data_IF_617020507414
#
_entry.id   IF_617020507414
#
_cell.length_a   1.000
_cell.length_b   1.000
_cell.length_c   1.000
_cell.angle_alpha   90.00
_cell.angle_beta   90.00
_cell.angle_gamma   90.00
#
_symmetry.space_group_name_H-M   'P 1'
#
loop_
_entity.id
_entity.type
_entity.pdbx_description
1 polymer ?
#
# COMPACT_ATOMS: atom_id res chain seq x y z
N UNK A 1 19.73 -13.69 5.30
CA UNK A 1 19.37 -14.74 4.19
C UNK A 1 19.81 -15.01 3.38
N UNK A 2 19.89 -16.07 2.76
CA UNK A 2 20.89 -16.86 2.13
C UNK A 2 19.68 -17.35 0.67
N UNK A 3 19.70 -17.48 -0.30
CA UNK A 3 18.93 -18.11 -1.84
C UNK A 3 20.07 -19.17 -2.22
N UNK A 4 19.32 -20.05 -3.20
CA UNK A 4 19.68 -21.10 -3.93
C UNK A 4 18.78 -20.69 -5.07
N UNK A 5 19.15 -20.92 -6.32
CA UNK A 5 18.96 -20.33 -7.63
C UNK A 5 18.99 -22.11 -8.37
N UNK A 6 17.85 -22.76 -8.31
CA UNK A 6 18.15 -24.08 -9.32
C UNK A 6 18.25 -23.71 -10.63
N UNK A 7 18.68 -24.78 -11.26
CA UNK A 7 19.21 -24.22 -12.54
C UNK A 7 18.07 -23.80 -13.34
N UNK A 8 17.05 -25.20 -13.58
CA UNK A 8 15.41 -24.90 -14.27
C UNK A 8 15.33 -23.69 -14.12
N UNK A 9 15.09 -22.96 -12.89
CA UNK A 9 14.61 -21.65 -12.33
C UNK A 9 15.45 -20.74 -12.91
N UNK A 10 17.03 -20.81 -12.71
CA UNK A 10 17.68 -19.93 -13.22
C UNK A 10 17.31 -19.52 -15.05
N UNK A 11 17.32 -20.83 -15.54
CA UNK A 11 16.67 -21.06 -17.15
C UNK A 11 15.77 -19.73 -17.31
N UNK A 12 14.70 -20.73 -16.67
CA UNK A 12 13.46 -19.17 -16.45
C UNK A 12 13.90 -17.76 -16.17
N UNK A 13 14.43 -17.46 -15.37
CA UNK A 13 14.84 -15.99 -14.86
C UNK A 13 15.22 -15.52 -16.31
N UNK A 14 16.90 -16.49 -16.65
CA UNK A 14 17.34 -16.37 -17.70
C UNK A 14 16.43 -15.67 -19.40
N UNK A 15 15.14 -16.07 -19.53
CA UNK A 15 14.19 -16.20 -20.31
C UNK A 15 13.83 -14.88 -20.17
N UNK A 16 13.20 -13.84 -18.98
CA UNK A 16 12.91 -12.59 -18.92
C UNK A 16 14.04 -12.00 -18.99
N UNK A 17 14.90 -11.87 -18.32
CA UNK A 17 16.27 -11.40 -18.84
C UNK A 17 16.65 -11.17 -20.28
N UNK A 18 16.40 -11.81 -21.25
CA UNK A 18 16.56 -11.72 -22.47
C UNK A 18 15.65 -10.87 -23.26
N UNK A 19 14.50 -11.15 -22.19
CA UNK A 19 13.27 -10.08 -22.81
C UNK A 19 13.44 -9.12 -22.32
N UNK A 20 14.01 -8.32 -21.07
CA UNK A 20 14.15 -6.99 -20.56
C UNK A 20 15.11 -6.26 -21.44
N UNK A 21 16.33 -7.12 -22.41
CA UNK A 21 17.31 -6.48 -22.83
C UNK A 21 17.30 -6.85 -24.28
N UNK A 22 16.38 -7.53 -24.79
CA UNK A 22 16.22 -7.76 -26.38
C UNK A 22 16.12 -6.55 -27.00
N UNK A 23 15.82 -5.47 -26.63
CA UNK A 23 15.09 -4.05 -27.57
C UNK A 23 16.11 -2.49 -26.57
N UNK A 24 17.30 -3.03 -27.53
CA UNK A 24 18.51 -1.85 -26.58
C UNK A 24 18.31 -0.25 -26.06
N UNK A 25 17.35 0.12 -27.43
CA UNK A 25 16.70 1.54 -26.79
C UNK A 25 15.92 1.48 -25.91
N UNK A 26 15.26 0.32 -25.58
CA UNK A 26 14.42 0.53 -24.07
C UNK A 26 14.85 0.38 -23.22
N UNK A 27 15.55 -0.75 -23.12
CA UNK A 27 16.81 -1.16 -22.22
C UNK A 27 17.53 -0.27 -21.28
N UNK A 28 18.54 0.37 -22.42
CA UNK A 28 19.15 1.73 -22.26
C UNK A 28 18.47 2.66 -21.45
N UNK A 29 17.53 3.36 -22.21
CA UNK A 29 16.56 4.47 -21.07
C UNK A 29 16.08 3.78 -19.98
N UNK A 30 15.59 2.49 -19.52
CA UNK A 30 15.81 2.53 -18.45
C UNK A 30 16.78 2.06 -17.50
N UNK A 31 17.94 1.71 -18.10
CA UNK A 31 19.42 1.79 -17.32
C UNK A 31 19.32 3.42 -16.86
N UNK A 32 19.26 4.09 -17.70
CA UNK A 32 19.80 5.78 -17.69
C UNK A 32 18.76 6.06 -16.74
N UNK A 33 17.47 5.49 -16.51
CA UNK A 33 16.33 6.55 -15.44
C UNK A 33 16.98 5.22 -13.94
N UNK A 34 17.91 4.23 -13.63
CA UNK A 34 18.38 3.66 -12.37
C UNK A 34 18.94 4.41 -12.58
N UNK A 35 20.25 4.91 -13.22
CA UNK A 35 21.11 5.68 -12.76
C UNK A 35 21.18 7.10 -12.57
N UNK A 36 19.89 7.65 -13.10
CA UNK A 36 19.09 9.25 -12.51
C UNK A 36 18.77 8.49 -11.02
N UNK A 37 17.97 7.47 -10.74
CA UNK A 37 17.12 7.82 -9.69
C UNK A 37 17.49 7.10 -8.12
N UNK A 38 18.44 5.91 -8.64
CA UNK A 38 19.09 5.10 -7.85
C UNK A 38 19.80 5.58 -6.48
N UNK A 39 21.10 6.37 -6.73
CA UNK A 39 21.35 7.38 -5.80
C UNK A 39 20.64 7.89 -4.68
N UNK A 40 19.05 8.13 -4.86
CA UNK A 40 18.23 8.75 -4.24
C UNK A 40 17.93 8.08 -3.67
N UNK A 41 17.09 6.69 -4.27
CA UNK A 41 17.01 5.84 -3.32
C UNK A 41 17.68 4.81 -2.33
N UNK A 42 18.71 4.47 -3.09
CA UNK A 42 19.86 4.02 -1.94
C UNK A 42 20.16 4.92 -0.82
N UNK A 43 20.60 6.48 -1.05
CA UNK A 43 20.58 6.34 -0.20
C UNK A 43 19.69 6.99 1.21
N UNK A 44 17.80 6.47 1.02
CA UNK A 44 17.12 6.65 1.67
C UNK A 44 16.72 5.08 2.24
N UNK A 45 17.25 4.16 1.48
CA UNK A 45 17.26 2.45 1.91
C UNK A 45 18.58 2.67 3.19
N UNK A 46 18.96 2.93 3.11
CA UNK A 46 20.52 2.99 4.11
C UNK A 46 20.10 3.73 5.39
N UNK A 47 19.16 4.97 4.76
CA UNK A 47 18.70 5.59 6.33
C UNK A 47 17.58 4.82 6.91
N UNK A 48 16.63 4.23 6.06
CA UNK A 48 15.63 3.21 5.94
C UNK A 48 16.65 1.72 7.01
N UNK A 49 17.60 1.65 6.60
CA UNK A 49 18.03 0.36 6.75
C UNK A 49 17.64 -0.71 5.84
N UNK A 50 17.05 -0.67 4.77
CA UNK A 50 16.57 -1.50 3.93
C UNK A 50 17.66 -2.40 3.03
N UNK A 51 17.88 -3.58 2.82
CA UNK A 51 18.53 -3.66 1.58
C UNK A 51 18.58 -3.21 0.42
N UNK A 52 19.73 -2.76 0.00
CA UNK A 52 19.67 -1.98 -1.14
C UNK A 52 19.50 -2.82 -2.60
N UNK A 53 19.58 -3.95 -2.56
CA UNK A 53 18.54 -4.72 -4.07
C UNK A 53 17.02 -4.08 -4.03
N UNK A 54 16.79 -4.00 -2.83
CA UNK A 54 14.85 -3.48 -3.27
C UNK A 54 14.85 -2.33 -4.35
N UNK A 55 15.96 -1.44 -4.84
CA UNK A 55 15.61 -0.20 -5.70
C UNK A 55 15.44 -1.08 -7.45
N UNK A 56 15.87 -2.47 -7.35
CA UNK A 56 15.14 -2.71 -8.73
C UNK A 56 13.93 -3.32 -8.99
N UNK A 57 12.87 -3.29 -7.60
CA UNK A 57 11.65 -3.29 -7.86
C UNK A 57 10.59 -1.75 -8.21
N UNK A 58 11.31 -0.83 -8.30
CA UNK A 58 11.06 0.09 -8.90
C UNK A 58 10.89 0.12 -10.49
N UNK A 59 12.07 -0.71 -10.87
CA UNK A 59 12.61 -0.86 -12.22
C UNK A 59 11.19 -1.71 -12.80
N UNK A 60 10.66 -2.81 -12.05
CA UNK A 60 9.81 -3.97 -12.26
C UNK A 60 8.40 -2.98 -11.91
N UNK A 61 7.99 -2.21 -11.02
CA UNK A 61 6.68 -0.92 -10.90
C UNK A 61 6.43 -0.41 -12.06
N UNK A 62 7.07 0.68 -11.93
CA UNK A 62 7.27 1.53 -13.57
C UNK A 62 8.14 2.24 -14.41
N UNK A 63 9.27 0.77 -14.41
CA UNK A 63 10.12 1.30 -15.02
C UNK A 63 11.07 2.82 -14.69
N UNK A 64 10.83 3.36 -13.56
CA UNK A 64 11.39 4.48 -12.61
C UNK A 64 10.90 5.46 -13.62
N UNK A 65 9.25 5.54 -13.89
CA UNK A 65 8.33 6.47 -14.28
C UNK A 65 7.30 7.36 -13.33
N UNK A 66 7.52 8.14 -12.94
CA UNK A 66 7.12 9.16 -12.27
C UNK A 66 5.57 9.02 -12.13
N UNK A 67 4.79 9.82 -13.33
CA UNK A 67 3.66 9.36 -13.21
C UNK A 67 2.42 8.30 -14.07
N UNK A 68 3.40 7.17 -13.77
CA UNK A 68 3.08 5.84 -14.31
C UNK A 68 1.76 5.75 -13.65
N UNK A 69 0.48 5.05 -14.27
CA UNK A 69 -0.53 4.14 -13.37
C UNK A 69 -1.11 3.32 -14.55
N UNK A 70 -1.05 2.12 -13.51
CA UNK A 70 -2.00 1.15 -13.47
C UNK A 70 -2.93 1.20 -14.10
N UNK A 71 -3.43 -0.35 -14.80
CA UNK A 71 -4.95 -0.62 -14.89
C UNK A 71 -5.78 -0.86 -14.01
N UNK A 72 -5.05 -0.69 -12.61
CA UNK A 72 -5.44 -1.31 -11.24
C UNK A 72 -5.55 0.25 -10.62
N UNK A 73 -4.89 1.45 -11.03
CA UNK A 73 -5.41 2.80 -10.42
C UNK A 73 -3.96 2.68 -9.05
N UNK A 74 -2.95 1.92 -9.31
CA UNK A 74 -1.27 2.14 -8.77
C UNK A 74 -0.69 3.41 -9.44
N UNK A 75 -0.06 4.44 -8.92
CA UNK A 75 0.38 5.02 -9.20
C UNK A 75 1.81 5.21 -9.10
N UNK A 76 2.44 5.71 -9.99
CA UNK A 76 3.74 6.64 -9.75
C UNK A 76 5.53 5.48 -9.70
N UNK A 77 6.53 5.86 -9.38
CA UNK A 77 7.37 5.56 -9.05
C UNK A 77 7.55 3.71 -8.47
N UNK A 78 6.40 3.44 -7.46
CA UNK A 78 6.57 2.02 -6.81
C UNK A 78 4.87 1.71 -7.10
N UNK A 79 4.33 2.29 -7.88
CA UNK A 79 3.08 1.52 -8.20
C UNK A 79 2.17 1.59 -7.06
N UNK A 80 1.63 2.86 -6.14
CA UNK A 80 0.96 2.87 -5.19
C UNK A 80 -0.30 2.80 -5.46
N UNK A 81 -0.98 1.85 -4.52
CA UNK A 81 -2.47 2.57 -4.52
C UNK A 81 -2.50 3.41 -3.72
N UNK A 82 -3.76 4.25 -3.79
CA UNK A 82 -3.88 5.53 -2.84
C UNK A 82 -4.20 5.12 -1.43
N UNK A 83 -4.91 4.19 -1.40
CA UNK A 83 -4.97 3.71 0.21
C UNK A 83 -3.61 3.05 0.38
N UNK A 84 -2.76 2.52 -0.05
CA UNK A 84 -1.59 2.19 0.91
C UNK A 84 -0.87 2.87 0.46
N UNK A 85 -0.64 3.58 -0.12
CA UNK A 85 -0.02 5.47 -0.41
C UNK A 85 -0.16 6.19 1.07
N UNK A 86 -1.60 6.02 1.37
CA UNK A 86 -1.74 6.70 2.22
C UNK A 86 -1.02 6.01 4.08
N UNK A 87 -1.53 5.06 4.23
CA UNK A 87 -1.25 3.85 5.03
C UNK A 87 0.63 4.40 5.40
N UNK A 88 1.41 4.31 4.52
CA UNK A 88 2.78 4.72 3.95
C UNK A 88 3.37 5.98 4.61
N UNK A 89 2.59 7.07 4.61
CA UNK A 89 2.71 8.28 5.17
C UNK A 89 2.27 9.10 3.91
N UNK A 90 2.69 8.90 2.69
CA UNK A 90 2.14 9.82 1.49
C UNK A 90 0.90 10.49 1.51
N UNK A 91 1.34 11.52 1.41
CA UNK A 91 -0.17 12.46 1.07
C UNK A 91 -0.62 12.41 -0.11
N UNK A 92 -2.06 12.28 -0.50
CA UNK A 92 -2.49 11.88 -1.99
C UNK A 92 -3.93 12.48 -2.10
N UNK A 93 -3.98 13.65 -2.70
CA UNK A 93 -5.20 14.44 -2.80
C UNK A 93 -5.50 15.55 -3.72
N UNK A 94 -6.00 16.67 -3.85
CA UNK A 94 -5.91 17.46 -4.78
C UNK A 94 -4.78 18.65 -5.05
N UNK A 95 -3.93 18.63 -4.34
CA UNK A 95 -2.56 19.55 -4.20
C UNK A 95 -1.59 18.69 -4.61
N UNK A 96 -1.19 17.64 -4.22
CA UNK A 96 -0.29 16.78 -4.29
C UNK A 96 -0.30 15.59 -3.85
N UNK A 97 0.32 14.55 -5.04
CA UNK A 97 0.30 12.97 -5.22
C UNK A 97 1.53 12.84 -5.05
N UNK A 98 2.34 12.65 -3.32
CA UNK A 98 3.35 11.82 -3.36
C UNK A 98 3.87 10.82 -3.50
N UNK A 99 2.98 9.73 -4.01
CA UNK A 99 3.63 8.72 -5.02
C UNK A 99 4.10 9.25 -6.29
N UNK A 100 3.86 10.16 -6.85
CA UNK A 100 4.99 10.36 -7.88
C UNK A 100 6.18 11.15 -7.33
N UNK A 101 6.33 11.27 -6.25
CA UNK A 101 7.65 11.80 -5.40
C UNK A 101 8.55 10.49 -5.30
N UNK A 102 9.39 10.88 -5.97
CA UNK A 102 10.94 9.66 -5.86
C UNK A 102 11.06 9.64 -4.27
N UNK A 103 11.59 10.91 -3.82
CA UNK A 103 11.84 10.62 -1.97
C UNK A 103 10.77 10.40 -1.14
N UNK A 104 9.39 10.80 -1.54
CA UNK A 104 8.71 10.32 -0.66
C UNK A 104 8.29 9.00 -0.57
N UNK A 105 7.78 8.60 -2.24
CA UNK A 105 7.63 7.24 -2.40
C UNK A 105 8.52 6.44 -2.18
N UNK A 106 10.18 6.49 -2.29
CA UNK A 106 11.15 5.43 -2.02
C UNK A 106 10.79 5.12 -0.34
N UNK A 107 10.83 6.23 0.24
CA UNK A 107 10.62 6.15 1.65
C UNK A 107 9.25 5.41 2.69
N UNK A 108 8.28 5.28 1.63
CA UNK A 108 7.04 4.83 2.06
C UNK A 108 7.49 2.96 1.52
N UNK A 109 7.83 3.09 0.25
CA UNK A 109 8.23 1.66 -0.43
C UNK A 109 9.37 1.13 1.12
N UNK A 110 10.30 1.68 1.37
CA UNK A 110 11.00 1.21 2.34
C UNK A 110 9.98 1.03 3.53
N UNK A 111 9.25 1.66 3.96
CA UNK A 111 8.44 1.58 5.03
C UNK A 111 7.49 0.02 5.05
N UNK A 112 6.93 -0.26 3.79
CA UNK A 112 5.96 -1.18 3.16
C UNK A 112 6.89 -2.73 3.67
N UNK A 113 7.89 -2.43 2.63
CA UNK A 113 8.35 -3.82 2.87
C UNK A 113 9.29 -4.20 4.17
N UNK A 114 9.38 -3.01 4.58
CA UNK A 114 10.05 -3.06 6.26
C UNK A 114 8.90 -4.20 7.25
N UNK A 115 7.77 -3.14 7.16
CA UNK A 115 6.58 -3.61 7.70
C UNK A 115 6.36 -5.30 7.47
N UNK A 116 6.16 -5.73 6.22
CA UNK A 116 6.39 -6.72 5.68
C UNK A 116 7.25 -7.97 5.81
N UNK A 117 8.50 -7.89 5.88
CA UNK A 117 9.72 -8.55 6.69
C UNK A 117 9.48 -8.45 7.86
N UNK A 118 8.84 -7.53 8.87
CA UNK A 118 8.85 -7.52 9.73
C UNK A 118 8.20 -8.78 10.63
N UNK A 119 7.04 -9.11 9.83
CA UNK A 119 5.97 -9.82 10.29
C UNK A 119 5.96 -11.43 9.74
N UNK A 120 7.09 -11.31 8.22
CA UNK A 120 7.20 -13.04 7.66
C UNK A 120 8.71 -13.38 7.96
N UNK A 121 9.36 -12.32 8.59
CA UNK A 121 10.87 -12.36 9.15
C UNK A 121 11.56 -13.17 7.74
N UNK A 122 10.76 -12.44 6.49
CA UNK A 122 11.59 -13.53 5.35
C UNK A 122 11.52 -12.03 4.20
N UNK A 123 12.81 -11.48 3.74
CA UNK A 123 12.73 -10.86 2.69
C UNK A 123 12.29 -11.32 1.30
N UNK A 124 11.80 -12.31 1.14
CA UNK A 124 11.59 -13.13 -0.30
C UNK A 124 9.98 -13.13 0.07
N UNK A 125 9.48 -13.63 0.85
CA UNK A 125 7.55 -12.88 1.24
C UNK A 125 7.47 -11.38 1.22
N UNK A 126 8.06 -10.91 2.12
CA UNK A 126 7.75 -9.22 2.06
C UNK A 126 8.20 -8.25 0.41
N UNK A 127 8.80 -9.42 -0.44
CA UNK A 127 9.02 -9.20 -1.68
C UNK A 127 7.45 -9.40 -2.39
N UNK A 128 7.35 -10.48 -2.37
CA UNK A 128 5.72 -11.40 -2.27
C UNK A 128 4.57 -10.69 -2.48
N UNK A 129 4.64 -10.32 -1.09
CA UNK A 129 3.84 -9.34 -0.46
C UNK A 129 3.30 -8.40 -1.58
N UNK A 130 4.20 -7.66 -2.31
CA UNK A 130 4.35 -6.24 -2.60
C UNK A 130 3.05 -6.23 -3.52
N UNK A 131 3.18 -7.28 -4.72
CA UNK A 131 2.08 -7.78 -5.70
C UNK A 131 1.15 -8.46 -4.95
N UNK A 132 1.34 -9.41 -4.18
CA UNK A 132 -0.39 -10.09 -3.37
C UNK A 132 -0.85 -9.37 -2.62
N UNK A 133 -0.15 -8.67 -1.51
CA UNK A 133 -0.86 -8.68 -0.65
C UNK A 133 0.00 -9.66 0.98
N UNK A 134 0.21 -9.00 2.42
CA UNK A 134 0.63 -10.20 3.22
C UNK A 134 -0.51 -11.53 3.19
N UNK A 135 -1.39 -10.97 3.61
CA UNK A 135 -2.33 -12.21 3.47
C UNK A 135 -2.41 -12.81 2.79
N UNK A 136 -2.22 -12.62 1.64
CA UNK A 136 -2.53 -13.53 0.03
C UNK A 136 -0.47 -14.12 0.45
N UNK A 137 0.28 -13.54 0.71
CA UNK A 137 1.69 -14.59 0.98
C UNK A 137 1.21 -15.50 2.26
N UNK A 138 0.65 -15.23 3.39
CA UNK A 138 0.07 -15.83 4.15
C UNK A 138 -0.28 -17.20 4.25
N UNK A 139 -1.54 -17.51 3.56
CA UNK A 139 -2.19 -17.94 2.22
C UNK A 139 -1.38 -19.33 1.90
N UNK A 140 -0.40 -18.88 0.88
CA UNK A 140 0.60 -19.27 -0.47
C UNK A 140 1.51 -20.25 0.75
N UNK A 141 2.35 -19.34 1.85
CA UNK A 141 3.83 -20.00 2.31
C UNK A 141 3.17 -20.74 3.71
N UNK A 142 2.12 -20.49 3.97
CA UNK A 142 2.18 -20.79 5.65
C UNK A 142 2.77 -20.42 6.92
N UNK A 143 2.11 -20.70 8.35
CA UNK A 143 2.83 -19.75 9.06
C UNK A 143 4.31 -20.48 9.42
N UNK A 144 4.42 -21.51 9.22
CA UNK A 144 5.32 -23.17 9.87
C UNK A 144 6.80 -22.20 8.99
N UNK A 145 6.54 -21.73 7.45
CA UNK A 145 7.70 -20.91 6.91
C UNK A 145 8.07 -19.64 7.34
N UNK A 146 7.38 -18.85 8.43
CA UNK A 146 8.07 -17.94 8.96
C UNK A 146 9.78 -17.74 9.34
N UNK A 147 10.04 -16.56 9.10
CA UNK A 147 11.73 -17.01 9.52
C UNK A 147 12.63 -17.17 8.93
N UNK A 148 11.99 -18.00 8.09
CA UNK A 148 13.22 -18.80 6.88
C UNK A 148 13.80 -18.31 6.48
N UNK A 149 15.35 -18.30 6.77
CA UNK A 149 17.22 -18.08 6.57
C UNK A 149 17.16 -18.33 5.06
N UNK A 150 17.06 -19.61 4.85
CA UNK A 150 17.58 -20.05 2.98
C UNK A 150 16.62 -20.60 2.27
N UNK A 151 15.99 -19.92 1.22
CA UNK A 151 15.22 -20.10 0.65
C UNK A 151 16.00 -20.69 -0.88
N UNK A 152 14.66 -21.61 -1.14
CA UNK A 152 15.35 -22.36 -2.33
C UNK A 152 14.32 -21.49 -3.76
N UNK A 153 14.83 -20.86 -4.67
CA UNK A 153 14.05 -20.39 -5.95
C UNK A 153 14.12 -21.30 -7.06
N UNK A 154 12.59 -21.98 -7.33
CA UNK A 154 12.08 -23.14 -8.18
C UNK A 154 11.61 -22.14 -9.27
N UNK A 155 11.33 -23.28 -10.25
CA UNK A 155 10.36 -22.51 -11.09
C UNK A 155 8.67 -22.69 -10.83
N UNK A 156 8.65 -23.57 -9.71
CA UNK A 156 7.17 -23.20 -8.48
C UNK A 156 7.30 -21.79 -7.70
N UNK A 157 8.53 -21.55 -7.73
CA UNK A 157 8.69 -19.58 -6.51
C UNK A 157 7.37 -19.17 -7.23
N UNK A 158 6.75 -17.77 -6.70
CA UNK A 158 5.79 -16.98 -6.85
C UNK A 158 6.55 -15.63 -8.27
N UNK A 159 5.59 -15.98 -9.33
CA UNK A 159 6.43 -15.77 -10.75
C UNK A 159 6.55 -14.15 -10.22
N UNK A 160 6.33 -12.78 -9.10
CA UNK A 160 6.62 -11.89 -9.11
C UNK A 160 8.30 -11.87 -8.48
N UNK A 161 8.61 -13.06 -7.60
CA UNK A 161 9.81 -12.85 -7.23
C UNK A 161 10.94 -13.21 -8.41
N UNK A 162 10.98 -13.81 -9.44
CA UNK A 162 11.28 -14.87 -10.51
C UNK A 162 11.35 -13.24 -11.13
N UNK A 163 10.39 -12.59 -11.67
CA UNK A 163 10.28 -11.66 -12.53
C UNK A 163 11.25 -10.09 -11.77
N UNK A 164 11.20 -10.40 -10.77
CA UNK A 164 12.35 -9.00 -9.76
C UNK A 164 13.43 -9.83 -9.88
N UNK A 165 14.04 -10.36 -9.63
CA UNK A 165 15.41 -11.22 -9.76
C UNK A 165 15.58 -11.45 -11.14
N UNK A 166 15.34 -11.54 -12.14
CA UNK A 166 15.64 -10.86 -13.33
C UNK A 166 15.53 -9.87 -14.11
N UNK A 167 15.12 -8.37 -13.18
CA UNK A 167 15.11 -6.84 -13.49
C UNK A 167 16.43 -6.66 -12.41
N UNK A 168 17.03 -7.43 -11.63
CA UNK A 168 17.95 -7.45 -10.76
C UNK A 168 19.20 -7.90 -11.65
N UNK A 169 18.80 -9.11 -12.59
CA UNK A 169 20.27 -9.64 -13.27
C UNK A 169 20.41 -8.91 -14.59
N UNK A 170 19.34 -8.39 -15.31
CA UNK A 170 19.55 -7.30 -16.06
C UNK A 170 19.74 -6.24 -16.54
N UNK A 171 19.69 -5.65 -15.40
CA UNK A 171 20.03 -3.90 -14.34
C UNK A 171 21.50 -4.07 -13.85
N UNK A 172 22.14 -4.91 -12.82
CA UNK A 172 22.67 -4.76 -11.61
C UNK A 172 24.45 -4.23 -12.51
N UNK A 173 24.67 -4.93 -14.10
CA UNK A 173 25.70 -4.16 -14.58
C UNK A 173 25.50 -3.08 -15.15
N UNK A 174 24.20 -2.71 -15.50
CA UNK A 174 23.84 -1.59 -16.51
C UNK A 174 23.93 -0.31 -15.90
N UNK A 175 23.72 -0.27 -13.89
CA UNK A 175 23.83 0.52 -13.03
C UNK A 175 25.33 1.17 -12.40
N UNK A 176 26.03 0.77 -12.81
CA UNK A 176 27.31 0.78 -11.97
C UNK A 176 27.51 1.95 -12.93
N UNK A 177 27.15 2.38 -14.05
CA UNK A 177 28.56 3.64 -14.17
C UNK A 177 27.43 5.19 -14.22
N UNK A 178 28.00 6.26 -14.09
CA UNK A 178 27.23 7.62 -14.03
C UNK A 178 26.39 7.53 -14.84
N UNK A 179 25.09 8.31 -14.56
CA UNK A 179 24.58 8.95 -15.19
C UNK A 179 24.52 9.75 -15.90
N UNK A 180 24.06 10.27 -17.29
CA UNK A 180 23.72 11.13 -18.06
C UNK A 180 23.57 12.64 -17.46
N UNK A 181 21.93 11.89 -17.10
CA UNK A 181 21.38 13.01 -16.20
C UNK A 181 21.19 12.49 -14.46
N UNK A 182 21.77 13.68 -14.13
CA UNK A 182 22.09 13.69 -12.52
C UNK A 182 20.91 14.63 -12.10
N UNK A 183 20.55 14.25 -10.47
CA UNK A 183 19.25 14.59 -9.77
C UNK A 183 19.70 14.99 -8.49
N UNK A 184 19.51 16.42 -8.29
CA UNK A 184 19.46 16.50 -6.55
C UNK A 184 18.37 16.99 -6.53
N UNK A 185 18.31 17.05 -4.97
CA UNK A 185 16.47 17.31 -4.10
C UNK A 185 16.87 18.67 -3.60
N UNK A 186 16.13 19.78 -3.36
CA UNK A 186 15.98 20.44 -2.45
C UNK A 186 14.63 20.69 -1.78
N UNK A 187 14.42 21.09 -0.37
CA UNK A 187 13.45 21.57 -0.07
C UNK A 187 12.56 22.57 -0.69
N UNK A 188 11.36 22.58 -1.13
CA UNK A 188 10.16 23.17 -1.87
C UNK A 188 9.19 24.14 -0.80
N UNK A 189 9.01 23.73 0.44
CA UNK A 189 8.25 23.80 1.27
C UNK A 189 7.36 25.22 1.37
N UNK A 190 6.38 25.81 0.74
CA UNK A 190 5.75 27.09 0.76
C UNK A 190 6.36 27.83 -0.58
N UNK A 191 6.84 27.15 -1.63
CA UNK A 191 7.13 28.05 -2.80
C UNK A 191 6.77 27.57 -4.08
N UNK A 192 6.67 28.50 -5.01
CA UNK A 192 6.00 27.68 -6.18
C UNK A 192 7.72 27.33 -7.09
N UNK A 193 7.28 26.27 -8.39
CA UNK A 193 7.85 26.34 -9.26
C UNK A 193 9.20 26.88 -10.04
N UNK A 194 7.95 28.50 -10.33
CA UNK A 194 8.52 29.28 -11.05
C UNK A 194 9.99 29.79 -10.15
N UNK A 195 9.86 30.03 -8.72
CA UNK A 195 9.86 30.87 -7.91
C UNK A 195 11.59 29.53 -7.79
N UNK A 196 11.42 28.59 -7.33
CA UNK A 196 12.42 27.25 -7.70
C UNK A 196 13.05 27.49 -8.81
N UNK A 197 12.83 27.71 -9.73
CA UNK A 197 13.38 27.29 -11.45
C UNK A 197 14.25 28.62 -11.65
N UNK A 198 13.79 30.02 -10.82
CA UNK A 198 14.34 31.36 -10.98
C UNK A 198 15.97 31.07 -10.23
N UNK A 199 15.92 30.59 -8.96
CA UNK A 199 16.72 30.49 -7.73
C UNK A 199 17.89 29.69 -8.59
N UNK A 200 17.46 28.90 -9.36
CA UNK A 200 18.20 26.91 -9.36
C UNK A 200 19.01 27.76 -11.08
N UNK A 201 18.08 28.37 -11.59
CA UNK A 201 18.58 29.03 -13.04
C UNK A 201 18.42 28.16 -14.05
N UNK A 202 17.13 27.69 -13.62
CA UNK A 202 16.72 26.55 -14.41
C UNK A 202 15.47 27.03 -15.36
N UNK A 203 15.35 26.02 -16.36
CA UNK A 203 13.64 26.12 -17.34
C UNK A 203 12.75 25.49 -15.98
N UNK A 204 11.55 26.49 -16.43
CA UNK A 204 10.77 25.65 -14.95
C UNK A 204 9.85 24.54 -15.77
N UNK A 205 9.92 24.46 -16.85
CA UNK A 205 8.99 23.14 -17.68
C UNK A 205 10.08 22.14 -17.35
N UNK A 206 11.11 22.10 -17.75
CA UNK A 206 12.05 21.12 -17.19
C UNK A 206 11.95 20.77 -15.88
N UNK A 207 11.79 21.78 -14.90
CA UNK A 207 11.61 21.38 -13.80
C UNK A 207 10.25 21.13 -13.42
N UNK A 208 9.17 21.33 -13.88
CA UNK A 208 8.17 20.45 -13.88
C UNK A 208 7.82 18.87 -14.13
N UNK A 209 8.57 18.73 -15.15
CA UNK A 209 8.81 17.34 -15.78
C UNK A 209 9.30 16.03 -14.50
N UNK A 210 9.98 16.59 -13.70
CA UNK A 210 10.60 16.29 -12.51
C UNK A 210 10.13 16.12 -11.25
N UNK A 211 8.79 16.93 -11.35
CA UNK A 211 8.27 17.50 -10.18
C UNK A 211 6.81 17.19 -10.71
N UNK A 212 6.45 16.28 -11.12
CA UNK A 212 4.54 16.18 -11.48
C UNK A 212 4.00 15.81 -10.25
N UNK A 213 4.16 15.52 -9.32
CA UNK A 213 3.65 15.22 -8.00
C UNK A 213 3.23 16.33 -7.42
N UNK A 214 3.64 17.32 -7.96
CA UNK A 214 2.58 19.24 -7.57
C UNK A 214 1.41 18.95 -8.32
N UNK A 215 0.46 19.28 -7.88
CA UNK A 215 -0.86 19.35 -8.84
C UNK A 215 -1.56 20.62 -8.74
N UNK A 216 -0.71 21.63 -7.24
CA UNK A 216 -1.62 23.24 -7.15
C UNK A 216 -0.16 23.68 -7.78
N UNK A 217 -0.51 25.22 -7.97
CA UNK A 217 0.78 26.60 -8.05
C UNK A 217 1.48 26.22 -6.80
N UNK A 218 1.00 26.07 -5.63
CA UNK A 218 2.67 26.25 -5.05
C UNK A 218 2.17 25.18 -3.95
N UNK A 219 3.75 24.87 -3.76
CA UNK A 219 3.80 24.01 -2.49
C UNK A 219 3.71 24.07 -1.31
N UNK A 220 2.87 22.94 -0.81
CA UNK A 220 2.15 23.31 0.96
C UNK A 220 3.15 23.19 1.45
N UNK A 221 3.12 24.10 2.53
CA UNK A 221 4.43 24.28 3.75
C UNK A 221 4.07 23.41 4.82
N UNK A 222 3.13 22.48 4.93
CA UNK A 222 2.64 21.45 6.01
C UNK A 222 3.80 20.65 6.29
N UNK A 223 4.80 20.18 5.47
CA UNK A 223 6.09 19.69 6.07
C UNK A 223 6.98 19.69 4.79
N UNK A 224 8.41 19.17 4.66
CA UNK A 224 9.10 19.11 4.15
C UNK A 224 8.74 18.19 2.63
N UNK A 225 8.90 18.80 1.23
CA UNK A 225 8.58 18.87 0.29
C UNK A 225 9.84 18.39 -0.56
N UNK A 226 10.48 17.55 -1.36
CA UNK A 226 11.51 17.16 -1.93
C UNK A 226 11.28 17.55 -3.65
N UNK A 227 11.75 18.85 -3.77
CA UNK A 227 11.90 19.05 -5.09
C UNK A 227 13.18 18.74 -6.09
N UNK A 228 12.81 17.90 -6.92
CA UNK A 228 13.76 16.92 -7.49
C UNK A 228 14.55 17.98 -9.02
N UNK A 229 15.70 18.13 -8.97
CA UNK A 229 16.65 19.40 -9.81
C UNK A 229 17.60 18.79 -10.63
N UNK A 230 16.68 18.53 -11.80
CA UNK A 230 17.68 17.77 -13.10
C UNK A 230 18.56 18.10 -13.39
N UNK A 231 20.04 18.60 -13.57
CA UNK A 231 21.13 18.72 -14.13
C UNK A 231 22.10 17.45 -15.33
N UNK A 232 22.28 18.03 -16.38
CA UNK A 232 22.12 17.70 -17.58
C UNK A 232 21.69 17.13 -18.38
N UNK A 233 21.89 16.50 -19.97
CA UNK A 233 21.18 15.69 -20.87
C UNK A 233 20.32 14.97 -20.42
N UNK A 234 18.80 15.31 -20.98
CA UNK A 234 17.85 14.27 -21.00
C UNK A 234 17.83 13.87 -22.32
N UNK A 235 17.68 12.09 -22.41
CA UNK A 235 17.60 11.36 -22.83
C UNK A 235 16.32 11.37 -23.64
N UNK A 236 15.78 11.20 -24.94
CA UNK A 236 14.90 11.21 -25.98
C UNK A 236 14.11 10.34 -25.53
N UNK A 237 13.13 10.21 -24.67
CA UNK A 237 11.89 8.72 -24.05
C UNK A 237 11.70 9.10 -22.52
N UNK A 238 13.30 9.53 -22.32
CA UNK A 238 13.05 9.64 -20.19
C UNK A 238 12.03 9.38 -19.68
N UNK A 239 10.80 10.06 -20.14
CA UNK A 239 9.35 10.42 -19.50
C UNK A 239 8.46 9.33 -20.13
N UNK A 240 8.83 8.80 -21.42
CA UNK A 240 7.49 8.22 -21.90
C UNK A 240 7.57 7.24 -22.22
N UNK A 241 8.89 6.72 -22.26
CA UNK A 241 9.61 5.24 -22.74
C UNK A 241 9.08 4.24 -21.70
N UNK A 242 7.63 3.62 -21.04
CA UNK A 242 7.78 3.03 -20.50
C UNK A 242 6.91 1.80 -20.75
N UNK A 243 7.44 1.18 -21.39
CA UNK A 243 7.06 -0.80 -21.63
C UNK A 243 5.79 -1.19 -20.27
N UNK A 244 5.23 -0.47 -19.96
CA UNK A 244 4.25 -0.60 -19.13
C UNK A 244 3.93 -2.03 -19.65
N UNK A 245 4.11 -3.46 -19.24
CA UNK A 245 4.21 -4.49 -19.60
C UNK A 245 2.41 -4.79 -18.53
N UNK A 246 1.45 -4.10 -18.67
CA UNK A 246 -0.21 -4.98 -18.47
C UNK A 246 -0.04 -5.77 -18.97
N UNK A 247 0.62 -6.76 -18.45
CA UNK A 247 0.05 -8.26 -18.46
C UNK A 247 -0.68 -8.36 -16.65
N UNK A 248 -1.85 -9.03 -16.90
CA UNK A 248 -3.18 -8.69 -16.13
C UNK A 248 -3.11 -8.41 -14.44
N UNK A 249 -3.65 -7.41 -13.85
CA UNK A 249 -3.86 -7.97 -12.23
C UNK A 249 -4.06 -9.31 -12.34
N UNK A 250 -3.21 -9.96 -11.27
CA UNK A 250 -4.01 -10.78 -11.14
C UNK A 250 -5.24 -11.05 -11.11
N UNK A 251 -6.19 -12.03 -11.17
CA UNK A 251 -7.55 -11.99 -11.04
C UNK A 251 -8.12 -11.92 -9.81
N UNK A 252 -8.81 -10.68 -9.30
CA UNK A 252 -9.30 -10.85 -7.63
C UNK A 252 -9.99 -11.86 -8.10
N UNK A 253 -9.77 -13.43 -7.72
CA UNK A 253 -10.81 -14.54 -7.69
C UNK A 253 -11.16 -13.88 -6.33
N UNK A 254 -12.53 -13.58 -6.07
CA UNK A 254 -13.67 -12.89 -5.25
C UNK A 254 -13.35 -14.38 -4.03
N UNK A 255 -12.35 -14.27 -3.18
CA UNK A 255 -12.31 -15.37 -2.01
C UNK A 255 -13.22 -14.80 -1.18
N UNK A 256 -14.12 -16.09 -1.21
CA UNK A 256 -14.49 -16.38 0.36
C UNK A 256 -14.38 -15.86 1.33
N UNK A 257 -14.88 -14.70 2.65
CA UNK A 257 -14.23 -14.40 3.92
C UNK A 257 -13.43 -15.71 4.32
N UNK A 258 -12.17 -15.49 4.57
CA UNK A 258 -11.96 -16.78 5.45
C UNK A 258 -11.83 -16.16 6.82
N UNK A 259 -13.34 -16.67 7.86
CA UNK A 259 -13.44 -16.39 8.73
C UNK A 259 -12.51 -17.40 10.08
N UNK A 260 -12.25 -16.91 10.81
CA UNK A 260 -11.20 -17.95 11.65
C UNK A 260 -12.33 -18.02 13.29
N UNK A 261 -13.22 -17.00 13.75
CA UNK A 261 -13.79 -16.82 14.66
C UNK A 261 -15.38 -17.38 14.66
N UNK A 262 -15.64 -17.67 15.57
CA UNK A 262 -17.55 -17.70 15.22
C UNK A 262 -17.98 -16.40 14.44
N UNK A 263 -19.00 -16.82 13.87
CA UNK A 263 -19.96 -15.49 13.25
C UNK A 263 -20.97 -14.50 14.24
N UNK A 264 -21.06 -13.79 14.47
CA UNK A 264 -21.47 -12.47 15.29
C UNK A 264 -22.62 -12.24 14.03
N UNK A 265 -24.18 -12.39 14.75
CA UNK A 265 -25.08 -11.98 13.89
C UNK A 265 -25.48 -12.70 12.96
N UNK A 266 -24.26 -13.84 12.67
CA UNK A 266 -24.38 -14.53 10.93
C UNK A 266 -23.60 -13.92 9.98
N UNK A 267 -22.47 -13.06 10.82
CA UNK A 267 -21.47 -12.37 9.55
C UNK A 267 -20.23 -13.28 10.01
N UNK A 268 -19.25 -13.63 8.92
CA UNK A 268 -18.23 -14.01 9.17
C UNK A 268 -17.18 -13.14 10.12
N UNK A 269 -16.81 -13.46 10.76
CA UNK A 269 -15.53 -12.48 11.44
C UNK A 269 -14.15 -13.34 11.78
N UNK A 270 -13.02 -12.32 12.38
CA UNK A 270 -11.84 -12.51 12.14
C UNK A 270 -11.14 -12.24 13.18
N UNK A 271 -10.22 -12.66 13.88
CA UNK A 271 -9.55 -12.20 15.67
C UNK A 271 -8.31 -11.64 14.88
N UNK A 272 -8.04 -10.06 15.19
CA UNK A 272 -6.61 -9.36 14.92
C UNK A 272 -5.30 -9.89 15.90
N UNK A 273 -4.34 -10.28 15.11
CA UNK A 273 -3.55 -10.76 15.93
C UNK A 273 -2.79 -9.43 16.69
N UNK A 274 -1.54 -9.69 17.14
CA UNK A 274 -0.71 -8.95 18.16
C UNK A 274 0.01 -8.52 16.97
N UNK A 275 0.51 -7.06 17.16
CA UNK A 275 0.86 -6.41 16.09
C UNK A 275 0.58 -6.43 14.42
N UNK A 276 -0.99 -6.73 14.42
CA UNK A 276 -1.14 -7.24 12.90
C UNK A 276 -1.86 -5.50 12.73
N UNK A 277 -1.69 -5.11 11.46
CA UNK A 277 -2.48 -3.72 10.50
C UNK A 277 -3.59 -3.99 9.98
N UNK A 278 -5.02 -3.01 10.12
CA UNK A 278 -5.90 -3.26 9.48
C UNK A 278 -5.66 -3.88 8.19
N UNK A 279 -4.22 -3.34 7.56
CA UNK A 279 -3.84 -4.27 5.95
C UNK A 279 -3.81 -5.64 6.22
N UNK A 280 -3.29 -6.17 6.95
CA UNK A 280 -3.18 -7.70 6.84
C UNK A 280 -4.09 -8.79 7.45
N UNK A 281 -4.95 -8.11 8.77
CA UNK A 281 -6.27 -8.77 8.82
C UNK A 281 -6.93 -8.56 7.58
N UNK A 282 -7.22 -7.90 6.95
CA UNK A 282 -8.41 -7.49 5.97
C UNK A 282 -7.52 -8.40 5.16
N UNK A 283 -6.26 -8.45 4.55
CA UNK A 283 -6.45 -9.36 3.46
C UNK A 283 -6.17 -11.21 3.76
N UNK A 284 -5.63 -11.13 5.25
CA UNK A 284 -5.86 -12.31 5.92
C UNK A 284 -7.60 -13.01 6.00
N UNK A 285 -8.57 -12.17 6.39
CA UNK A 285 -9.47 -12.55 5.66
C UNK A 285 -10.70 -12.52 4.59
N UNK A 286 -9.73 -12.15 3.49
CA UNK A 286 -9.61 -12.54 2.12
C UNK A 286 -10.18 -11.25 1.49
N UNK A 287 -10.57 -10.19 2.40
CA UNK A 287 -11.33 -8.31 1.79
C UNK A 287 -10.42 -7.82 1.40
N UNK A 288 -11.04 -6.89 0.57
CA UNK A 288 -10.15 -5.53 0.13
C UNK A 288 -10.21 -4.65 1.82
N UNK A 289 -9.28 -4.10 2.00
CA UNK A 289 -8.76 -3.20 2.73
C UNK A 289 -10.10 -2.07 3.20
N UNK A 290 -10.21 -1.42 1.90
CA UNK A 290 -11.47 -0.62 1.99
C UNK A 290 -12.83 -1.22 2.25
N UNK A 291 -13.22 -2.53 1.89
CA UNK A 291 -14.33 -3.31 2.49
C UNK A 291 -13.84 -3.79 3.85
N UNK A 292 -13.07 -3.91 4.51
CA UNK A 292 -13.05 -4.15 5.81
C UNK A 292 -12.82 -2.66 6.66
N UNK A 293 -12.41 -2.35 6.41
CA UNK A 293 -12.77 -0.36 7.11
C UNK A 293 -14.28 0.07 6.77
N UNK A 294 -14.91 -0.13 6.00
CA UNK A 294 -16.24 -0.41 5.89
C UNK A 294 -17.30 -0.88 6.40
N UNK A 295 -16.83 -2.16 6.67
CA UNK A 295 -17.85 -3.41 7.55
C UNK A 295 -17.41 -2.93 8.98
N UNK A 296 -15.86 -2.46 8.93
CA UNK A 296 -16.12 -2.55 10.68
C UNK A 296 -16.67 -0.67 11.07
N UNK A 297 -17.07 -0.17 9.82
CA UNK A 297 -16.90 1.20 10.30
C UNK A 297 -15.41 1.76 10.81
N UNK A 298 -14.58 1.68 10.45
CA UNK A 298 -13.58 2.27 10.95
C UNK A 298 -12.53 3.10 9.61
N UNK A 299 -11.62 3.92 10.43
CA UNK A 299 -11.34 4.94 9.51
C UNK A 299 -9.79 4.40 9.38
N UNK A 300 -9.19 5.38 8.49
CA UNK A 300 -7.99 4.58 7.66
C UNK A 300 -6.74 4.54 8.55
N UNK A 301 -6.62 5.84 9.70
CA UNK A 301 -5.79 6.12 10.68
C UNK A 301 -5.75 5.23 11.94
N UNK A 302 -6.79 3.97 12.14
CA UNK A 302 -7.54 3.89 13.12
C UNK A 302 -6.20 2.36 13.21
N UNK A 303 -6.11 1.96 14.68
CA UNK A 303 -5.16 0.98 15.07
C UNK A 303 -6.23 -0.14 15.26
N UNK A 304 -5.83 -1.12 15.28
CA UNK A 304 -6.74 -2.44 15.46
C UNK A 304 -6.56 -3.19 16.81
N UNK A 305 -7.34 -3.58 17.77
CA UNK A 305 -6.82 -3.96 19.11
C UNK A 305 -6.51 -5.44 18.80
N UNK A 306 -5.01 -5.77 19.42
CA UNK A 306 -4.89 -7.24 19.29
C UNK A 306 -5.59 -8.61 20.31
N UNK A 307 -6.39 -9.16 19.71
CA UNK A 307 -6.96 -10.16 20.00
C UNK A 307 -8.44 -9.50 20.10
N UNK A 308 -9.11 -8.29 18.99
CA UNK A 308 -10.33 -8.30 19.12
C UNK A 308 -11.04 -8.71 17.65
N UNK A 309 -12.02 -9.19 17.78
CA UNK A 309 -12.68 -9.46 16.76
C UNK A 309 -13.14 -8.46 15.98
N UNK A 310 -12.92 -8.68 14.67
CA UNK A 310 -13.60 -7.85 13.05
C UNK A 310 -14.60 -8.24 12.02
N UNK A 311 -15.31 -7.65 11.64
CA UNK A 311 -16.24 -8.23 10.84
C UNK A 311 -15.83 -8.39 9.28
N UNK A 312 -16.14 -9.53 8.55
CA UNK A 312 -15.42 -9.64 7.04
C UNK A 312 -16.66 -9.55 5.88
N UNK A 313 -17.88 -9.19 6.26
CA UNK A 313 -18.50 -8.46 5.31
C UNK A 313 -19.64 -7.69 6.53
N UNK A 314 -20.43 -6.84 5.35
CA UNK A 314 -21.32 -5.54 6.02
C UNK A 314 -22.03 -6.21 7.25
N UNK A 315 -22.04 -5.29 8.16
CA UNK A 315 -23.10 -5.95 9.23
C UNK A 315 -24.09 -5.70 9.21
N UNK A 316 -24.96 -6.35 9.92
CA UNK A 316 -26.48 -6.23 9.28
C UNK A 316 -27.50 -4.83 9.50
N UNK A 317 -28.51 -5.15 9.51
CA UNK A 317 -29.70 -3.93 9.85
C UNK A 317 -30.11 -3.61 11.33
N UNK A 318 -29.70 -4.86 11.86
CA UNK A 318 -30.53 -5.85 12.86
C UNK A 318 -30.12 -6.53 13.54
N UNK A 319 -30.21 -6.60 14.78
CA UNK A 319 -29.62 -7.67 15.63
C UNK A 319 -30.39 -8.75 15.72
N UNK A 320 -30.25 -9.90 16.01
CA UNK A 320 -30.69 -11.01 16.98
C UNK A 320 -31.82 -10.66 18.32
N UNK A 321 -31.00 -9.94 18.98
CA UNK A 321 -31.63 -9.80 20.36
C UNK A 321 -32.32 -8.21 19.74
N UNK A 322 -33.72 -8.13 20.42
CA UNK A 322 -34.16 -6.78 20.29
C UNK A 322 -33.40 -5.37 21.15
N UNK A 323 -33.19 -5.72 22.48
CA UNK A 323 -32.71 -4.57 23.11
C UNK A 323 -31.03 -5.45 23.93
N UNK A 324 -30.24 -3.77 24.29
CA UNK A 324 -29.24 -3.84 25.23
C UNK A 324 -28.88 -2.90 26.18
N UNK A 325 -28.86 -3.43 27.21
CA UNK A 325 -28.56 -2.19 28.38
C UNK A 325 -26.97 -1.84 28.44
N UNK A 326 -26.47 -0.80 28.21
CA UNK A 326 -25.13 -0.36 27.79
C UNK A 326 -24.48 -0.80 29.36
N UNK A 327 -22.86 -0.52 29.15
CA UNK A 327 -22.14 -0.71 30.32
C UNK A 327 -21.69 -0.27 30.58
N UNK A 328 -20.79 -0.10 31.57
CA UNK A 328 -19.62 1.21 31.86
C UNK A 328 -18.19 0.65 30.92
N UNK A 329 -17.80 1.32 30.10
CA UNK A 329 -17.22 2.00 28.75
C UNK A 329 -17.73 1.39 27.63
N UNK A 330 -19.19 0.94 26.99
CA UNK A 330 -19.75 1.07 25.81
C UNK A 330 -20.39 2.32 25.26
N UNK A 331 -19.84 2.14 24.14
CA UNK A 331 -19.94 3.45 23.12
C UNK A 331 -20.67 2.89 22.07
N UNK A 332 -21.47 3.76 21.15
CA UNK A 332 -22.23 3.39 20.15
C UNK A 332 -21.35 2.28 19.38
N UNK A 333 -20.32 2.28 18.85
CA UNK A 333 -19.11 1.53 17.68
C UNK A 333 -19.46 0.38 18.47
N UNK A 334 -18.75 0.46 20.01
CA UNK A 334 -18.76 -1.34 20.59
C UNK A 334 -20.05 -2.15 20.88
N UNK A 335 -20.65 -1.54 20.32
CA UNK A 335 -22.21 -1.94 20.58
C UNK A 335 -22.52 -2.29 19.55
N UNK A 336 -22.49 -1.36 18.40
CA UNK A 336 -22.69 -1.72 16.74
C UNK A 336 -21.57 -3.31 16.60
N UNK A 337 -20.50 -3.17 17.31
CA UNK A 337 -19.79 -4.18 17.16
C UNK A 337 -19.72 -5.45 17.66
N UNK A 338 -20.36 -5.43 18.88
CA UNK A 338 -20.66 -6.15 19.56
C UNK A 338 -21.77 -7.10 19.37
N UNK A 339 -22.47 -6.40 18.34
CA UNK A 339 -24.11 -7.54 18.16
C UNK A 339 -24.19 -7.88 16.72
N UNK A 340 -23.01 -7.06 15.89
CA UNK A 340 -22.81 -7.08 14.47
C UNK A 340 -23.85 -6.63 13.38
N UNK A 341 -23.83 -4.86 13.92
CA UNK A 341 -25.23 -4.16 13.25
C UNK A 341 -24.55 -2.92 13.19
N UNK A 342 -25.40 -2.36 12.24
CA UNK A 342 -25.01 -0.84 11.20
C UNK A 342 -24.87 0.24 12.59
N UNK A 343 -23.94 1.34 12.86
CA UNK A 343 -24.15 2.18 13.82
C UNK A 343 -25.13 2.87 13.69
N UNK A 344 -25.23 3.43 11.94
CA UNK A 344 -26.47 3.89 11.33
C UNK A 344 -28.00 3.77 11.78
N UNK A 345 -28.34 2.42 11.47
CA UNK A 345 -29.59 1.79 12.23
C UNK A 345 -29.52 1.39 13.75
N UNK A 346 -28.73 1.70 14.25
CA UNK A 346 -28.56 2.10 16.15
C UNK A 346 -29.42 3.51 16.63
N UNK A 347 -28.82 4.11 16.01
CA UNK A 347 -28.74 5.61 15.88
C UNK A 347 -30.50 6.25 15.39
N UNK A 348 -30.64 5.10 14.15
CA UNK A 348 -31.96 5.37 13.57
C UNK A 348 -33.40 5.02 14.70
N UNK A 349 -32.96 3.99 15.42
CA UNK A 349 -33.76 3.09 15.94
C UNK A 349 -33.63 3.55 17.35
N UNK A 350 -32.47 4.33 17.99
CA UNK A 350 -32.80 4.82 19.36
C UNK A 350 -33.29 6.78 19.18
N UNK A 351 -33.19 6.81 18.03
CA UNK A 351 -33.16 8.32 17.84
C UNK A 351 -32.05 9.44 18.27
N UNK A 352 -31.19 8.97 18.00
CA UNK A 352 -29.75 9.55 18.40
C UNK A 352 -29.12 10.46 16.79
N UNK A 353 -28.25 11.15 17.50
CA UNK A 353 -27.29 11.70 16.48
C UNK A 353 -25.90 11.82 16.41
N UNK A 354 -25.75 12.20 15.74
CA UNK A 354 -23.85 11.73 15.41
C UNK A 354 -23.56 12.28 16.93
N UNK A 355 -23.16 13.27 17.47
CA UNK A 355 -23.13 13.71 18.48
C UNK A 355 -23.33 13.23 19.83
N UNK A 356 -25.06 12.46 20.17
CA UNK A 356 -25.12 11.61 20.76
C UNK A 356 -24.20 10.63 21.85
N UNK A 357 -23.87 10.25 23.06
CA UNK A 357 -23.05 9.75 23.96
C UNK A 357 -23.81 8.79 24.56
N UNK A 358 -23.94 7.15 24.46
CA UNK A 358 -24.56 6.01 25.35
C UNK A 358 -23.77 6.31 26.69
N UNK A 359 -24.64 6.43 27.49
CA UNK A 359 -24.64 6.54 28.68
C UNK A 359 -24.51 4.92 29.58
N UNK A 360 -24.19 4.49 30.31
CA UNK A 360 -24.32 3.27 30.93
C UNK A 360 -25.13 2.67 31.45
N UNK A 361 -25.80 2.14 31.66
CA UNK A 361 -27.41 1.99 31.79
C UNK A 361 -28.72 2.33 30.64
N UNK A 362 -28.23 2.34 29.86
CA UNK A 362 -29.15 3.22 28.83
C UNK A 362 -29.38 1.84 28.33
N UNK A 363 -30.58 1.76 27.47
CA UNK A 363 -31.49 0.37 26.90
C UNK A 363 -31.35 1.29 25.30
N UNK A 364 -30.17 0.54 24.88
CA UNK A 364 -30.50 0.35 22.90
C UNK A 364 -31.49 -0.87 22.73
N UNK A 365 -31.84 0.04 21.62
CA UNK A 365 -32.59 -1.06 20.61
C UNK A 365 -32.06 -1.12 19.16
N UNK A 366 -32.19 -2.75 19.02
CA UNK A 366 -31.08 -3.04 17.81
C UNK A 366 -31.68 -3.45 17.03
N UNK A 367 -33.12 -4.00 17.61
CA UNK A 367 -33.71 -4.64 15.96
C UNK A 367 -34.90 -3.81 15.66
N UNK A 368 -35.47 -2.93 16.17
CA UNK A 368 -36.66 -2.13 15.78
C UNK A 368 -36.42 -0.71 16.43
N UNK A 369 -37.70 0.38 16.23
CA UNK A 369 -37.89 1.71 17.13
C UNK A 369 -37.78 1.13 18.31
N UNK A 370 -37.12 2.58 18.93
CA UNK A 370 -37.40 2.79 20.51
C UNK A 370 -38.90 3.32 20.17
N UNK A 371 -40.03 2.53 21.10
CA UNK A 371 -41.10 3.12 21.43
C UNK A 371 -40.92 4.45 21.67
N UNK A 372 -42.01 5.63 21.09
CA UNK A 372 -42.66 6.92 21.92
C UNK A 372 -42.91 6.73 23.61
N UNK A 373 -42.56 7.78 24.11
CA UNK A 373 -42.84 8.01 25.52
C UNK A 373 -44.53 7.75 25.70
N UNK A 374 -44.99 6.71 25.95
CA UNK A 374 -46.35 6.39 26.49
C UNK A 374 -46.93 5.47 25.54
N UNK A 375 -45.95 4.47 25.17
CA UNK A 375 -46.61 2.95 24.11
C UNK A 375 -45.60 1.93 25.27
N UNK A 376 -46.44 1.94 26.39
CA UNK A 376 -45.80 0.36 26.72
C UNK A 376 -46.13 -0.63 26.01
N UNK A 377 -45.02 -1.57 25.61
CA UNK A 377 -45.02 -2.93 24.83
C UNK A 377 -46.19 -3.36 25.55
N UNK A 378 -47.13 -3.84 24.79
CA UNK A 378 -48.30 -4.84 24.82
C UNK A 378 -47.81 -6.43 24.98
#
# INVERSE_FOLDING_TARGET
MTLTIRDDARRDIQKDVDALTQHPRYFLVKAERARTYFPIIEKIFAEERLPDDFKFLALQESALVADAVSSSNAVGFWQFKDFTAREMGLRVDDEVDERMNIVSASRAAARYIKQCNHYFNNWIFALQSYQMGAGGVMRAVGEGNLGTRHMEITPDTYWYVRKYLAHKVAFEGAVSTKPTLQVSKMDGGGRTLAEIAREAAMDESKLREFNKWLKAERIPADREYAVILPTGEVVAGFGTLSTVSAKPAPETVAKQPVAEEAPINGIPTIRAQAGESIRMIAERGGISVTDFLHYNELTSDQTIGAGQIYFLERKKKKAEVETYTTRAGDNLWSVAHRFGVQQKSLRKFNGLNESDQVVAGTVIYLAGRKPAAGETAG
#
